data_IF_803050899306
#
_entry.id   IF_803050899306
#
_cell.length_a   1.000
_cell.length_b   1.000
_cell.length_c   1.000
_cell.angle_alpha   90.00
_cell.angle_beta   90.00
_cell.angle_gamma   90.00
#
_symmetry.space_group_name_H-M   'P 1'
#
loop_
_entity.id
_entity.type
_entity.pdbx_description
1 polymer ?
#
# COMPACT_ATOMS: atom_id res chain seq x y z
N UNK A 1 55.84 -44.01 -36.02
CA UNK A 1 55.88 -42.76 -35.07
C UNK A 1 55.20 -41.33 -35.48
N UNK A 2 54.50 -40.88 -34.56
CA UNK A 2 54.00 -39.55 -34.24
C UNK A 2 53.53 -38.52 -35.61
N UNK A 3 52.11 -38.32 -36.23
CA UNK A 3 51.55 -37.47 -37.10
C UNK A 3 51.40 -36.00 -36.79
N UNK A 4 52.21 -35.42 -37.12
CA UNK A 4 52.07 -34.08 -36.35
C UNK A 4 50.61 -33.01 -36.83
N UNK A 5 49.34 -33.12 -36.25
CA UNK A 5 48.68 -31.86 -36.36
C UNK A 5 48.49 -30.51 -36.19
N UNK A 6 48.29 -29.90 -37.76
CA UNK A 6 48.28 -28.57 -37.80
C UNK A 6 47.62 -27.46 -37.02
N UNK A 7 48.40 -26.31 -36.51
CA UNK A 7 47.41 -25.37 -35.57
C UNK A 7 46.86 -24.37 -36.19
N UNK A 8 45.45 -24.34 -36.04
CA UNK A 8 45.01 -23.48 -36.74
C UNK A 8 44.57 -22.14 -35.75
N UNK A 9 45.09 -21.24 -36.43
CA UNK A 9 45.27 -19.80 -35.45
C UNK A 9 43.57 -19.46 -34.75
N UNK A 10 43.15 -19.92 -33.26
CA UNK A 10 42.53 -19.47 -32.77
C UNK A 10 42.36 -17.92 -32.48
N UNK A 11 42.04 -16.95 -33.82
CA UNK A 11 41.98 -15.67 -33.28
C UNK A 11 40.48 -15.59 -32.55
N UNK A 12 40.49 -15.62 -31.22
CA UNK A 12 39.65 -15.15 -30.50
C UNK A 12 39.00 -13.84 -30.51
N UNK A 13 39.47 -12.90 -31.73
CA UNK A 13 38.20 -12.12 -31.78
C UNK A 13 36.85 -11.75 -31.05
N UNK A 14 37.49 -11.43 -29.44
CA UNK A 14 35.97 -11.96 -28.36
C UNK A 14 35.12 -10.50 -28.79
N UNK A 15 34.12 -10.53 -29.54
CA UNK A 15 33.55 -9.60 -29.97
C UNK A 15 32.67 -8.93 -28.92
N UNK A 16 32.96 -7.34 -28.30
CA UNK A 16 32.83 -6.85 -27.26
C UNK A 16 31.37 -6.71 -27.02
N UNK A 17 30.53 -6.82 -28.39
CA UNK A 17 28.97 -6.16 -28.54
C UNK A 17 28.32 -7.35 -28.36
N UNK A 18 28.68 -8.79 -28.08
CA UNK A 18 27.85 -10.10 -27.30
C UNK A 18 27.28 -10.56 -26.29
N UNK A 19 27.85 -9.94 -25.68
CA UNK A 19 27.72 -10.64 -24.15
C UNK A 19 26.38 -10.34 -23.75
N UNK A 20 25.98 -10.92 -23.66
CA UNK A 20 24.07 -10.90 -22.93
C UNK A 20 24.13 -10.87 -21.96
N UNK A 21 25.10 -11.68 -21.06
CA UNK A 21 25.16 -11.45 -19.28
C UNK A 21 25.99 -10.38 -18.76
N UNK A 22 26.36 -9.36 -19.84
CA UNK A 22 27.41 -8.38 -19.62
C UNK A 22 26.25 -7.13 -19.53
N UNK A 23 24.94 -7.54 -20.40
CA UNK A 23 23.78 -6.62 -20.77
C UNK A 23 23.24 -6.68 -19.39
N UNK A 24 22.86 -8.17 -19.09
CA UNK A 24 22.09 -8.27 -17.89
C UNK A 24 22.85 -7.67 -16.47
N UNK A 25 23.93 -7.84 -16.05
CA UNK A 25 24.67 -7.47 -15.13
C UNK A 25 24.64 -5.69 -14.96
N UNK A 26 24.93 -4.84 -16.44
CA UNK A 26 24.38 -3.60 -16.84
C UNK A 26 22.67 -3.61 -16.51
N UNK A 27 22.19 -3.91 -16.48
CA UNK A 27 20.33 -3.49 -16.38
C UNK A 27 20.10 -3.54 -15.01
N UNK A 28 20.71 -4.44 -13.99
CA UNK A 28 20.55 -5.06 -12.86
C UNK A 28 20.90 -4.16 -12.16
N UNK A 29 22.37 -3.59 -12.23
CA UNK A 29 23.27 -2.36 -11.81
C UNK A 29 22.47 -0.60 -11.95
N UNK A 30 21.66 -0.87 -12.93
CA UNK A 30 20.91 0.38 -13.30
C UNK A 30 19.58 0.33 -12.60
N UNK A 31 19.21 -0.38 -11.77
CA UNK A 31 18.15 -0.69 -11.64
C UNK A 31 18.58 -0.56 -9.74
N UNK A 32 19.95 -0.40 -9.29
CA UNK A 32 19.91 -0.26 -7.91
C UNK A 32 20.11 0.61 -7.23
N UNK A 33 19.73 1.58 -8.19
CA UNK A 33 20.10 3.03 -7.39
C UNK A 33 18.69 4.08 -7.90
N UNK A 34 17.52 3.23 -7.72
CA UNK A 34 16.20 3.75 -7.57
C UNK A 34 16.11 4.44 -6.24
N UNK A 35 16.12 5.34 -5.47
CA UNK A 35 15.66 5.23 -4.16
C UNK A 35 14.18 4.80 -3.67
N UNK A 36 14.25 4.18 -2.66
CA UNK A 36 12.82 3.36 -2.47
C UNK A 36 11.64 4.06 -2.91
N UNK A 37 10.50 3.59 -3.17
CA UNK A 37 9.26 4.32 -3.18
C UNK A 37 8.96 4.25 -2.04
N UNK A 38 8.92 5.65 -1.68
CA UNK A 38 7.88 6.54 -0.84
C UNK A 38 6.66 5.76 -0.65
N UNK A 39 5.77 5.05 0.80
CA UNK A 39 5.19 4.63 0.29
C UNK A 39 3.64 5.36 -0.18
N UNK A 40 3.61 4.76 -1.35
CA UNK A 40 2.21 5.44 -1.93
C UNK A 40 1.41 5.45 -1.20
N UNK A 41 0.75 6.76 -0.51
CA UNK A 41 -0.18 6.74 0.35
C UNK A 41 -1.31 6.62 -1.01
N UNK A 42 -1.96 5.87 -0.87
CA UNK A 42 -3.56 5.56 -1.86
C UNK A 42 -4.04 6.87 -1.60
N UNK A 43 -4.00 7.90 -2.52
CA UNK A 43 -4.78 9.02 -2.91
C UNK A 43 -6.02 8.39 -3.37
N UNK A 44 -7.26 8.04 -2.38
CA UNK A 44 -8.26 7.83 -2.58
C UNK A 44 -9.01 9.70 -2.69
N UNK A 45 -8.94 9.76 -3.80
CA UNK A 45 -9.99 11.70 -4.33
C UNK A 45 -10.69 10.49 -5.02
N UNK A 46 -11.72 10.13 -3.88
CA UNK A 46 -13.17 10.13 -4.81
C UNK A 46 -13.65 11.30 -4.14
N UNK A 47 -14.16 12.26 -5.45
CA UNK A 47 -14.30 13.31 -5.51
C UNK A 47 -16.06 13.28 -5.39
N UNK A 48 -16.38 13.31 -3.70
CA UNK A 48 -18.04 13.21 -3.41
C UNK A 48 -17.99 15.17 -3.15
N UNK A 49 -18.40 15.82 -3.97
CA UNK A 49 -19.14 16.78 -3.44
C UNK A 49 -20.06 16.97 -2.59
N UNK A 50 -19.35 17.78 -1.75
CA UNK A 50 -20.52 18.38 -0.64
C UNK A 50 -20.28 17.34 0.81
N UNK A 51 -18.89 17.03 1.15
CA UNK A 51 -18.64 16.12 2.31
C UNK A 51 -18.87 17.36 3.13
N UNK A 52 -19.33 16.58 4.60
CA UNK A 52 -18.97 17.50 5.86
C UNK A 52 -17.89 17.89 5.78
N UNK A 53 -17.36 18.85 6.30
CA UNK A 53 -16.08 19.04 6.64
C UNK A 53 -15.47 18.07 7.46
N UNK A 54 -16.36 17.32 8.61
CA UNK A 54 -16.61 16.52 9.92
C UNK A 54 -16.19 15.34 9.27
N UNK A 55 -16.91 15.07 8.04
CA UNK A 55 -16.61 14.03 7.32
C UNK A 55 -15.45 13.34 6.91
N UNK A 56 -14.72 14.63 6.11
CA UNK A 56 -13.02 14.62 5.24
C UNK A 56 -12.26 14.55 7.01
N UNK A 57 -12.52 14.95 8.04
CA UNK A 57 -11.91 15.10 8.98
C UNK A 57 -11.67 13.55 9.60
N UNK A 58 -13.33 12.71 9.91
CA UNK A 58 -13.38 11.35 10.67
C UNK A 58 -12.79 10.50 9.45
N UNK A 59 -12.50 10.79 7.61
CA UNK A 59 -12.36 9.59 6.93
C UNK A 59 -10.65 9.67 7.34
N UNK A 60 -9.72 10.74 7.27
CA UNK A 60 -8.65 10.98 7.55
C UNK A 60 -8.03 10.53 8.86
N UNK A 61 -8.51 10.76 9.73
CA UNK A 61 -8.11 9.75 11.44
C UNK A 61 -8.28 8.33 10.86
N UNK A 62 -9.05 7.64 10.12
CA UNK A 62 -9.72 6.37 10.34
C UNK A 62 -8.66 5.83 9.06
N UNK A 63 -8.33 6.48 8.17
CA UNK A 63 -7.28 6.10 7.48
C UNK A 63 -5.74 5.98 7.69
N UNK A 64 -5.85 7.26 8.98
CA UNK A 64 -4.56 7.10 9.29
C UNK A 64 -4.09 5.82 10.14
N UNK A 65 -5.34 5.19 10.90
CA UNK A 65 -4.92 4.43 11.59
C UNK A 65 -5.13 3.26 11.23
N UNK A 66 -6.25 3.15 10.23
CA UNK A 66 -5.73 1.99 9.53
C UNK A 66 -4.57 1.83 8.88
N UNK A 67 -3.92 2.46 8.26
CA UNK A 67 -2.60 2.63 7.79
C UNK A 67 -1.67 2.24 8.60
N UNK A 68 -1.81 2.75 9.62
CA UNK A 68 -0.49 2.40 11.19
C UNK A 68 -1.08 0.66 11.39
N UNK A 69 -2.31 0.58 11.94
CA UNK A 69 -2.16 -1.10 11.52
C UNK A 69 -1.85 -2.00 11.38
N UNK A 70 -2.01 -1.43 9.52
CA UNK A 70 -1.40 -2.12 8.12
C UNK A 70 -0.26 -2.61 8.56
N UNK A 71 0.06 -1.23 8.53
CA UNK A 71 1.97 -1.32 8.44
C UNK A 71 2.93 -1.28 9.73
N UNK A 72 1.90 -2.24 11.14
CA UNK A 72 2.51 -3.14 11.93
C UNK A 72 2.54 -4.47 11.72
N UNK A 73 1.36 -4.61 10.44
CA UNK A 73 1.15 -6.05 10.22
C UNK A 73 2.23 -6.82 9.15
N UNK A 74 2.76 -8.23 8.95
CA UNK A 74 3.72 -8.50 7.89
C UNK A 74 2.96 -8.30 6.44
N UNK A 75 3.74 -7.34 6.05
CA UNK A 75 3.13 -7.50 4.09
C UNK A 75 3.04 -8.78 3.75
N UNK A 76 1.80 -9.05 2.96
CA UNK A 76 1.19 -9.96 2.53
C UNK A 76 0.08 -10.88 3.07
N UNK A 77 0.13 -10.75 4.72
CA UNK A 77 -0.55 -11.38 5.56
C UNK A 77 -1.66 -10.49 5.96
N UNK A 78 -1.54 -8.94 6.06
CA UNK A 78 -2.20 -7.73 6.52
C UNK A 78 -3.35 -8.38 6.53
N UNK A 79 -4.06 -8.29 5.08
CA UNK A 79 -5.64 -9.18 5.28
C UNK A 79 -6.15 -9.73 6.06
N UNK A 80 -5.26 -10.74 6.05
CA UNK A 80 -5.86 -12.01 7.15
C UNK A 80 -5.59 -11.75 8.41
N UNK A 81 -4.26 -11.23 8.59
CA UNK A 81 -4.24 -11.12 10.31
C UNK A 81 -5.09 -9.77 10.89
N UNK A 82 -5.70 -8.75 9.87
CA UNK A 82 -6.31 -7.78 10.05
C UNK A 82 -8.13 -8.42 10.52
N UNK A 83 -8.48 -9.30 9.53
CA UNK A 83 -9.67 -10.54 9.71
C UNK A 83 -9.71 -10.95 10.72
N UNK A 84 -8.49 -11.44 11.41
CA UNK A 84 -8.68 -12.34 12.40
C UNK A 84 -8.61 -11.19 13.52
N UNK A 85 -7.97 -10.07 13.90
CA UNK A 85 -8.07 -9.70 15.17
C UNK A 85 -9.87 -8.49 14.97
N UNK A 86 -9.75 -8.10 13.86
CA UNK A 86 -11.42 -7.16 13.99
C UNK A 86 -12.48 -8.05 13.54
N UNK A 87 -12.41 -9.29 12.52
CA UNK A 87 -13.34 -10.27 12.59
C UNK A 87 -13.87 -9.35 10.74
N UNK A 88 -13.35 -8.58 10.32
CA UNK A 88 -14.13 -7.94 9.06
C UNK A 88 -12.75 -7.45 8.34
N UNK A 89 -13.17 -8.04 6.83
CA UNK A 89 -11.46 -7.44 6.05
C UNK A 89 -11.31 -6.07 5.95
N UNK A 90 -9.93 -5.32 5.49
CA UNK A 90 -10.11 -3.80 5.37
C UNK A 90 -11.06 -2.88 4.68
N UNK A 91 -11.48 -4.03 3.39
CA UNK A 91 -12.14 -3.24 2.43
C UNK A 91 -13.46 -2.86 2.83
N UNK A 92 -13.97 -3.72 3.75
CA UNK A 92 -15.81 -3.97 4.58
C UNK A 92 -15.77 -2.69 5.19
N UNK A 93 -14.37 -2.14 6.01
CA UNK A 93 -14.76 -1.01 6.97
C UNK A 93 -15.24 -0.19 6.18
N UNK A 94 -14.99 0.44 5.37
CA UNK A 94 -15.81 1.84 4.40
C UNK A 94 -17.35 1.64 4.14
N UNK A 95 -17.63 0.44 4.66
CA UNK A 95 -19.21 0.05 4.37
C UNK A 95 -20.03 0.44 5.88
N UNK A 96 -18.88 0.25 6.91
CA UNK A 96 -19.81 0.28 8.09
C UNK A 96 -19.93 2.02 8.58
N UNK A 97 -20.71 2.07 9.12
CA UNK A 97 -21.11 3.69 10.24
C UNK A 97 -19.78 4.39 11.13
N UNK A 98 -19.52 4.95 10.57
CA UNK A 98 -18.75 5.94 10.83
C UNK A 98 -18.39 5.70 12.81
N UNK A 99 -18.99 5.71 13.49
CA UNK A 99 -19.61 5.07 14.81
C UNK A 99 -18.95 3.74 15.20
N UNK A 100 -18.92 2.94 14.16
CA UNK A 100 -18.57 1.72 14.71
C UNK A 100 -17.46 1.42 13.30
N UNK A 101 -17.11 1.83 12.90
CA UNK A 101 -15.72 1.90 12.56
C UNK A 101 -14.76 2.49 13.66
N UNK A 102 -15.12 3.64 14.29
CA UNK A 102 -14.05 4.25 15.07
C UNK A 102 -14.54 3.13 17.02
N UNK A 103 -15.37 2.55 16.62
CA UNK A 103 -15.53 1.38 18.18
C UNK A 103 -14.07 0.08 18.11
N UNK A 104 -14.39 0.33 16.58
CA UNK A 104 -13.73 -1.56 15.73
C UNK A 104 -12.29 -1.21 16.01
N UNK A 105 -12.04 0.09 15.77
CA UNK A 105 -10.38 0.54 15.41
C UNK A 105 -10.02 0.99 16.72
N UNK A 106 -10.55 1.17 17.90
CA UNK A 106 -10.64 1.45 18.87
C UNK A 106 -9.68 3.14 18.96
N UNK A 107 -10.33 3.94 17.94
CA UNK A 107 -9.88 5.33 17.94
C UNK A 107 -10.07 6.23 19.25
N UNK A 108 -9.03 6.30 19.89
CA UNK A 108 -8.94 7.33 21.13
C UNK A 108 -8.80 8.54 20.96
N UNK A 109 -9.46 9.44 19.76
CA UNK A 109 -9.25 10.72 19.29
C UNK A 109 -10.50 11.47 20.56
N UNK A 110 -9.01 13.06 20.93
CA UNK A 110 -10.49 13.89 21.64
C UNK A 110 -11.49 14.75 20.91
N UNK A 111 -11.30 14.23 19.34
CA UNK A 111 -12.20 15.15 18.78
C UNK A 111 -13.71 13.82 18.30
N UNK A 112 -13.98 12.82 18.75
CA UNK A 112 -14.59 11.63 18.52
C UNK A 112 -14.64 11.23 19.96
N UNK A 113 -13.61 11.41 21.00
CA UNK A 113 -14.75 11.48 22.72
C UNK A 113 -14.95 12.89 22.96
N UNK A 114 -14.86 13.76 22.48
CA UNK A 114 -15.78 15.44 22.89
C UNK A 114 -17.04 15.27 21.50
N UNK A 115 -17.83 14.31 21.43
CA UNK A 115 -18.69 14.07 20.62
C UNK A 115 -19.87 15.26 20.43
N UNK A 116 -19.38 16.34 19.17
CA UNK A 116 -19.80 17.62 19.38
C UNK A 116 -21.01 17.32 18.34
N UNK A 117 -22.05 17.66 18.47
CA UNK A 117 -23.53 17.75 17.58
C UNK A 117 -22.93 17.52 16.38
N UNK A 118 -21.98 18.14 15.41
CA UNK A 118 -22.10 17.40 14.74
C UNK A 118 -21.08 15.93 13.73
N UNK A 119 -20.19 15.75 14.69
CA UNK A 119 -19.93 14.14 14.98
C UNK A 119 -21.21 13.07 15.34
N UNK A 120 -22.25 13.65 15.79
CA UNK A 120 -23.39 13.00 15.63
C UNK A 120 -24.46 12.82 14.66
N UNK A 121 -23.83 13.54 13.64
CA UNK A 121 -24.86 13.87 12.41
C UNK A 121 -23.92 12.87 11.43
N UNK A 122 -22.94 12.78 11.74
CA UNK A 122 -22.11 12.34 10.78
C UNK A 122 -21.73 10.60 11.31
N UNK A 123 -21.83 10.19 12.76
CA UNK A 123 -21.57 9.14 13.14
C UNK A 123 -22.60 7.56 12.52
N UNK A 124 -23.69 7.81 12.26
CA UNK A 124 -24.84 7.39 11.59
C UNK A 124 -24.35 7.36 10.06
N UNK A 125 -23.15 8.35 9.55
CA UNK A 125 -23.30 7.98 8.14
C UNK A 125 -22.01 7.13 8.12
N UNK A 126 -22.10 6.21 6.66
CA UNK A 126 -20.30 5.34 6.09
C UNK A 126 -19.57 6.78 6.01
N UNK A 127 -18.24 5.79 5.50
CA UNK A 127 -17.47 6.18 5.26
C UNK A 127 -17.14 7.13 4.25
N UNK A 128 -18.38 6.36 3.03
CA UNK A 128 -18.83 7.50 2.13
C UNK A 128 -19.77 8.35 2.08
N UNK A 129 -20.34 8.93 3.07
CA UNK A 129 -21.14 9.78 3.58
C UNK A 129 -22.58 9.59 3.26
N UNK A 130 -23.04 8.04 3.30
CA UNK A 130 -24.76 7.79 3.09
C UNK A 130 -24.84 7.14 4.16
N UNK A 131 -26.11 7.10 4.67
CA UNK A 131 -26.90 6.63 5.68
C UNK A 131 -26.29 5.18 5.77
N UNK A 132 -25.98 4.41 6.36
CA UNK A 132 -26.02 2.93 6.58
C UNK A 132 -27.59 2.65 7.03
N UNK A 133 -27.89 1.66 6.47
CA UNK A 133 -29.38 0.94 6.61
C UNK A 133 -29.44 0.59 7.80
#
# INVERSE_FOLDING_TARGET
MAKSPSRPADSLLVNPGKSSRLQEMRQRAATANQPAPAPAQPSFQEKDGDVSPELALARQLIDQHLTEILAALPAGKQRRLFKIRFGIEPEQIKELAIKQIIALLEINHPQFNNLSANMKRIADLNYNGRQSN
#
